data_IF_274942736269
#
_entry.id   IF_274942736269
#
_cell.length_a   1.000
_cell.length_b   1.000
_cell.length_c   1.000
_cell.angle_alpha   90.00
_cell.angle_beta   90.00
_cell.angle_gamma   90.00
#
_symmetry.space_group_name_H-M   'P 1'
#
loop_
_entity.id
_entity.type
_entity.pdbx_description
1 polymer ?
#
# COMPACT_ATOMS: atom_id res chain seq x y z
N UNK A 1 -9.75 19.86 -14.42
CA UNK A 1 -9.41 18.80 -13.01
C UNK A 1 -8.09 18.35 -13.07
N UNK A 2 -7.41 18.51 -12.35
CA UNK A 2 -5.79 17.92 -12.13
C UNK A 2 -5.62 16.80 -10.90
N UNK A 3 -4.94 16.15 -11.71
CA UNK A 3 -4.90 15.06 -11.40
C UNK A 3 -3.43 14.15 -11.51
N UNK A 4 -2.99 13.72 -10.51
CA UNK A 4 -1.43 13.06 -10.67
C UNK A 4 -1.61 11.77 -11.92
N UNK A 5 -0.60 11.90 -12.65
CA UNK A 5 -0.55 10.88 -13.47
C UNK A 5 0.36 9.94 -13.34
N UNK A 6 0.01 8.43 -12.42
CA UNK A 6 0.78 7.94 -12.33
C UNK A 6 0.98 6.83 -13.31
N UNK A 7 1.15 7.04 -15.21
CA UNK A 7 1.32 6.11 -16.10
C UNK A 7 2.08 6.44 -16.61
N UNK A 8 2.94 5.62 -17.56
CA UNK A 8 4.10 5.84 -18.27
C UNK A 8 3.92 7.16 -19.54
N UNK A 9 5.01 7.63 -19.58
CA UNK A 9 4.69 8.97 -20.61
C UNK A 9 4.22 8.76 -21.86
N UNK A 10 4.22 7.56 -22.68
CA UNK A 10 3.54 7.07 -24.03
C UNK A 10 2.33 6.37 -23.87
N UNK A 11 2.01 6.05 -22.63
CA UNK A 11 0.72 5.50 -22.23
C UNK A 11 -0.62 6.48 -22.87
N UNK A 12 -1.15 5.54 -23.65
CA UNK A 12 -2.60 5.96 -24.77
C UNK A 12 -3.39 6.33 -23.94
N UNK A 13 -3.45 6.06 -22.44
CA UNK A 13 -4.99 6.89 -21.84
C UNK A 13 -4.36 8.03 -21.37
N UNK A 14 -3.07 8.57 -21.77
CA UNK A 14 -3.00 10.19 -21.24
C UNK A 14 -3.96 11.28 -22.26
N UNK A 15 -3.63 10.55 -23.55
CA UNK A 15 -4.36 11.58 -24.60
C UNK A 15 -5.78 11.11 -24.46
N UNK A 16 -6.29 10.12 -24.15
CA UNK A 16 -7.76 10.12 -23.61
C UNK A 16 -8.16 11.06 -22.35
N UNK A 17 -7.33 10.78 -21.42
CA UNK A 17 -7.54 11.69 -20.06
C UNK A 17 -7.29 13.59 -20.27
N UNK A 18 -6.43 13.61 -21.23
CA UNK A 18 -6.21 14.98 -21.49
C UNK A 18 -7.70 15.66 -22.31
N UNK A 19 -7.97 15.00 -23.35
CA UNK A 19 -9.60 15.18 -24.59
C UNK A 19 -10.67 15.26 -23.03
N UNK A 20 -10.25 14.61 -22.28
CA UNK A 20 -11.45 15.11 -20.97
C UNK A 20 -11.49 15.98 -20.21
N UNK A 21 -10.22 16.48 -20.35
CA UNK A 21 -10.04 17.91 -19.54
C UNK A 21 -9.05 17.87 -18.11
N UNK A 22 -9.16 16.54 -18.26
CA UNK A 22 -7.91 16.01 -17.19
C UNK A 22 -6.36 16.75 -17.49
N UNK A 23 -5.81 17.54 -16.24
CA UNK A 23 -4.50 17.73 -16.50
C UNK A 23 -3.89 17.26 -15.48
N UNK A 24 -2.73 16.95 -16.05
CA UNK A 24 -1.30 16.09 -14.87
C UNK A 24 -0.34 17.07 -14.24
N UNK A 25 -1.09 16.79 -12.90
CA UNK A 25 -0.49 17.74 -12.22
C UNK A 25 0.13 17.18 -10.76
N UNK A 26 1.85 16.91 -10.76
CA UNK A 26 2.14 16.25 -9.72
C UNK A 26 2.01 16.51 -8.28
N UNK A 27 1.34 17.92 -8.27
CA UNK A 27 1.24 18.20 -6.66
C UNK A 27 -0.22 18.05 -6.74
N UNK A 28 -1.12 17.45 -7.29
CA UNK A 28 -2.77 17.12 -7.07
C UNK A 28 -2.53 16.60 -5.87
N UNK A 29 -3.61 16.72 -5.23
CA UNK A 29 -3.97 15.52 -4.35
C UNK A 29 -4.55 14.02 -4.71
N UNK A 30 -5.29 14.10 -6.23
CA UNK A 30 -5.41 12.95 -6.78
C UNK A 30 -4.88 11.77 -7.84
N UNK A 31 -4.90 10.93 -7.16
CA UNK A 31 -3.75 10.44 -8.00
C UNK A 31 -4.88 8.88 -8.96
N UNK A 32 -3.75 9.20 -10.23
CA UNK A 32 -4.11 8.03 -10.81
C UNK A 32 -3.47 7.15 -11.30
N UNK A 33 -3.78 5.88 -11.07
CA UNK A 33 -2.50 4.58 -11.24
C UNK A 33 -3.34 3.83 -11.94
N UNK A 34 -2.92 3.08 -12.74
CA UNK A 34 -3.20 1.63 -14.04
C UNK A 34 -3.58 0.75 -12.52
N UNK A 35 -4.39 0.23 -12.20
CA UNK A 35 -4.38 -1.31 -11.47
C UNK A 35 -3.32 -2.46 -11.55
N UNK A 36 -2.65 -2.77 -10.92
CA UNK A 36 -1.63 -3.30 -11.25
C UNK A 36 -0.16 -2.97 -11.31
N UNK A 37 -0.21 -1.19 -10.89
CA UNK A 37 1.08 -0.59 -11.28
C UNK A 37 1.44 -0.20 -10.10
N UNK A 38 2.48 0.54 -10.29
CA UNK A 38 3.36 0.72 -9.06
C UNK A 38 4.75 0.13 -9.13
N UNK A 39 5.95 0.43 -8.10
CA UNK A 39 6.84 -0.21 -7.69
C UNK A 39 6.95 -1.48 -7.58
N UNK A 40 7.94 -2.37 -8.15
CA UNK A 40 8.51 -3.72 -8.09
C UNK A 40 9.29 -4.14 -6.75
N UNK A 41 9.61 -3.16 -6.29
CA UNK A 41 10.79 -2.89 -5.17
C UNK A 41 10.33 -2.04 -4.38
N UNK A 42 11.23 -2.12 -3.18
CA UNK A 42 11.22 -1.05 -2.44
C UNK A 42 12.46 -0.38 -1.52
N UNK A 43 13.13 -0.12 -1.02
CA UNK A 43 14.81 -0.17 -0.40
C UNK A 43 13.67 -0.09 0.97
N UNK A 44 14.74 -0.71 1.77
CA UNK A 44 15.04 -1.40 3.48
C UNK A 44 16.27 -1.15 4.05
N UNK A 45 16.30 -0.77 5.64
CA UNK A 45 17.55 -0.61 5.92
C UNK A 45 17.77 -1.78 6.82
N UNK A 46 18.47 -2.70 7.24
CA UNK A 46 19.01 -3.57 7.93
C UNK A 46 20.36 -3.60 8.79
N UNK A 47 20.65 -3.45 9.79
CA UNK A 47 21.81 -3.40 9.88
C UNK A 47 23.14 -2.62 8.75
N UNK A 48 22.58 -1.11 9.14
CA UNK A 48 23.34 -0.24 8.14
C UNK A 48 23.66 -0.81 6.78
N UNK A 49 23.08 -1.89 6.16
CA UNK A 49 23.01 -2.33 5.10
C UNK A 49 21.62 -1.30 3.70
N UNK A 50 22.05 -1.08 2.51
CA UNK A 50 20.49 -1.60 2.10
C UNK A 50 20.32 -2.39 1.36
N UNK A 51 19.00 -2.83 1.34
CA UNK A 51 18.81 -3.76 0.69
C UNK A 51 17.32 -3.45 -0.39
N UNK A 52 17.12 -4.23 -1.75
CA UNK A 52 16.16 -4.04 -2.44
C UNK A 52 14.86 -4.66 -2.38
N UNK A 53 13.98 -4.57 -1.63
CA UNK A 53 12.88 -5.45 -1.31
C UNK A 53 11.90 -6.18 -2.94
N UNK A 54 11.59 -7.11 -2.53
CA UNK A 54 10.62 -7.01 -3.86
C UNK A 54 9.40 -7.16 -3.03
N UNK A 55 8.54 -6.31 -3.38
CA UNK A 55 7.23 -5.84 -3.24
C UNK A 55 6.25 -7.50 -2.67
N UNK A 56 6.38 -8.11 -3.54
CA UNK A 56 5.69 -9.72 -3.01
C UNK A 56 5.70 -10.07 -2.37
N UNK A 57 7.22 -9.71 -1.33
CA UNK A 57 7.65 -10.49 -0.28
C UNK A 57 7.30 -10.01 0.80
N UNK A 58 6.94 -8.53 0.91
CA UNK A 58 6.42 -7.99 1.93
C UNK A 58 4.69 -8.56 2.16
N UNK A 59 4.98 -8.36 3.69
CA UNK A 59 3.34 -9.11 3.98
C UNK A 59 2.75 -7.80 4.89
N UNK A 60 3.49 -6.69 5.46
CA UNK A 60 2.26 -5.50 5.78
C UNK A 60 3.72 -4.45 6.22
N UNK A 61 3.62 -3.44 6.13
CA UNK A 61 4.53 -2.54 6.67
C UNK A 61 3.73 -1.90 8.42
N UNK A 62 4.01 -1.09 8.75
CA UNK A 62 3.77 -0.52 9.81
C UNK A 62 4.46 0.44 10.72
N UNK A 63 4.01 1.55 11.06
CA UNK A 63 4.70 2.53 12.07
C UNK A 63 4.42 2.62 13.32
N UNK A 64 5.98 2.35 13.97
CA UNK A 64 5.82 2.03 15.39
C UNK A 64 6.73 3.34 16.07
N UNK A 65 5.81 4.14 16.46
CA UNK A 65 6.74 5.16 16.48
C UNK A 65 7.36 6.58 15.82
N UNK A 66 8.44 6.36 15.32
CA UNK A 66 9.11 7.51 14.28
C UNK A 66 9.41 6.81 13.58
N UNK A 67 9.50 5.28 13.82
CA UNK A 67 10.17 4.02 12.97
C UNK A 67 9.17 3.59 12.08
N UNK A 68 9.55 3.23 10.68
CA UNK A 68 8.53 2.21 9.57
C UNK A 68 9.12 1.45 8.97
N UNK A 69 8.04 0.05 9.64
CA UNK A 69 8.92 -0.98 9.81
C UNK A 69 8.29 -2.19 8.49
N UNK A 70 9.17 -2.51 7.91
CA UNK A 70 8.45 -3.37 6.55
C UNK A 70 8.65 -5.02 6.96
N UNK A 71 8.03 -5.95 7.31
CA UNK A 71 7.75 -7.00 7.28
C UNK A 71 7.83 -8.12 6.14
N UNK A 72 8.81 -9.13 6.11
CA UNK A 72 8.81 -9.75 4.86
C UNK A 72 8.76 -11.02 5.19
N UNK A 73 8.94 -11.63 4.48
CA UNK A 73 8.88 -12.99 4.74
C UNK A 73 10.45 -13.70 5.23
N UNK A 74 11.05 -12.78 5.08
CA UNK A 74 12.63 -13.09 5.84
C UNK A 74 13.10 -12.32 6.62
N UNK A 75 12.11 -11.47 7.00
CA UNK A 75 12.51 -10.93 8.53
C UNK A 75 12.14 -9.37 8.07
N UNK A 76 12.28 -8.60 9.21
CA UNK A 76 12.49 -7.05 8.85
C UNK A 76 13.09 -6.23 8.79
N UNK A 77 12.53 -5.23 7.90
CA UNK A 77 13.45 -4.29 7.25
C UNK A 77 12.77 -2.71 8.02
N UNK A 78 14.20 -1.70 7.81
CA UNK A 78 13.37 0.06 8.05
C UNK A 78 13.33 0.69 6.74
N UNK A 79 12.64 1.32 6.93
CA UNK A 79 12.35 2.34 5.67
C UNK A 79 12.72 3.79 6.17
N UNK A 80 13.14 4.39 5.07
CA UNK A 80 13.31 5.44 5.15
C UNK A 80 11.77 6.48 4.78
N UNK A 81 11.11 6.21 4.25
CA UNK A 81 9.97 6.86 3.96
C UNK A 81 8.79 6.45 5.04
N UNK A 82 7.48 7.47 4.71
CA UNK A 82 6.64 7.22 5.65
C UNK A 82 5.68 6.56 4.85
N UNK A 83 4.88 5.94 5.58
CA UNK A 83 3.60 5.47 5.14
C UNK A 83 2.43 6.01 3.96
N UNK A 84 2.39 6.84 4.09
CA UNK A 84 1.86 7.98 3.01
C UNK A 84 2.57 7.75 2.04
N UNK A 85 4.00 8.14 1.86
CA UNK A 85 4.76 8.13 0.36
C UNK A 85 4.45 6.55 -0.20
N UNK A 86 4.97 5.34 0.58
CA UNK A 86 4.79 4.24 0.55
C UNK A 86 3.37 3.66 -0.21
N UNK A 87 2.55 4.02 0.62
CA UNK A 87 0.87 4.04 -0.18
C UNK A 87 0.79 4.40 -1.31
N UNK A 88 1.57 4.89 -1.82
CA UNK A 88 1.22 6.09 -3.14
C UNK A 88 2.07 5.39 -4.04
N UNK A 89 3.20 4.63 -3.94
CA UNK A 89 4.06 4.18 -4.73
C UNK A 89 4.15 2.54 -4.71
N UNK A 90 3.04 1.79 -3.66
CA UNK A 90 2.79 0.34 -3.84
C UNK A 90 1.57 -0.30 -5.03
N UNK A 91 1.97 -0.89 -5.07
CA UNK A 91 1.31 -1.22 -6.57
C UNK A 91 -0.59 -1.83 -5.61
N UNK A 92 -1.64 -0.94 -6.24
CA UNK A 92 -3.07 -0.75 -5.26
C UNK A 92 -3.47 -2.01 -5.39
N UNK A 93 -2.93 -2.91 -6.52
CA UNK A 93 -4.37 -4.72 -6.61
C UNK A 93 -3.17 -5.28 -5.19
N UNK A 94 -2.15 -5.02 -4.50
CA UNK A 94 -1.89 -5.60 -3.80
C UNK A 94 -2.09 -5.43 -2.20
N UNK A 95 -1.52 -4.22 -2.17
CA UNK A 95 -1.65 -3.04 -0.72
C UNK A 95 -2.74 -2.52 -0.43
N UNK A 96 -3.08 -2.33 0.74
CA UNK A 96 -4.12 -1.83 0.83
C UNK A 96 -3.88 -0.55 2.44
N UNK A 97 -4.44 0.50 2.76
CA UNK A 97 -3.81 0.77 4.22
C UNK A 97 -4.99 0.00 5.06
N UNK A 98 -4.81 0.07 6.45
CA UNK A 98 -6.01 -0.65 6.87
C UNK A 98 -5.77 -0.25 8.45
N UNK A 99 -4.90 1.16 8.59
CA UNK A 99 -5.59 1.82 9.80
C UNK A 99 -4.56 3.13 9.45
N UNK A 100 -4.22 3.52 11.08
CA UNK A 100 -3.35 4.94 10.47
C UNK A 100 -1.84 4.75 10.47
N UNK A 101 -1.77 3.18 10.86
CA UNK A 101 -0.48 3.12 11.65
C UNK A 101 -0.13 1.51 10.30
N UNK A 102 -0.56 0.98 9.75
CA UNK A 102 -0.36 0.01 8.85
C UNK A 102 -0.92 -0.31 7.72
N UNK A 103 -0.22 -0.79 6.29
CA UNK A 103 -0.49 -1.40 5.08
C UNK A 103 0.07 -2.52 5.11
N UNK A 104 -1.14 -3.33 4.68
CA UNK A 104 -1.08 -4.58 4.23
C UNK A 104 -1.29 -4.94 3.50
N UNK A 105 -0.05 -6.20 2.67
CA UNK A 105 -0.21 -7.12 1.17
C UNK A 105 -1.41 -8.21 1.18
N UNK A 106 -2.37 -7.77 0.56
CA UNK A 106 -3.69 -8.43 0.49
C UNK A 106 -3.32 -9.80 0.30
N UNK A 107 -2.40 -10.13 -0.63
CA UNK A 107 -2.08 -11.24 -1.13
C UNK A 107 -1.55 -12.26 0.10
N UNK A 108 -0.90 -11.51 1.05
CA UNK A 108 -0.61 -12.33 2.28
C UNK A 108 -1.40 -12.71 3.69
N UNK A 109 -2.84 -12.46 3.16
CA UNK A 109 -3.86 -12.33 4.27
C UNK A 109 -4.25 -13.83 3.90
N UNK A 110 -3.93 -14.50 5.00
CA UNK A 110 -4.19 -15.94 5.43
C UNK A 110 -6.04 -16.29 6.11
N UNK A 111 -6.02 -15.13 6.68
CA UNK A 111 -8.28 -15.45 7.79
C UNK A 111 -7.90 -14.41 7.72
N UNK A 112 -9.02 -14.07 7.74
CA UNK A 112 -9.83 -12.64 8.68
C UNK A 112 -10.81 -13.11 9.55
N UNK A 113 -10.76 -12.47 10.63
CA UNK A 113 -11.26 -12.55 11.72
C UNK A 113 -11.96 -11.16 11.62
N UNK A 114 -13.63 -11.30 12.42
CA UNK A 114 -14.43 -10.46 12.80
C UNK A 114 -14.91 -9.75 13.74
N UNK A 115 -14.41 -8.62 14.24
CA UNK A 115 -14.92 -8.31 15.87
C UNK A 115 -15.99 -7.67 15.97
N UNK A 116 -16.71 -7.44 16.98
CA UNK A 116 -17.87 -6.83 17.44
C UNK A 116 -17.63 -5.68 17.19
N UNK A 117 -16.60 -4.63 17.13
CA UNK A 117 -16.91 -3.28 17.22
C UNK A 117 -16.05 -2.81 15.64
N UNK A 118 -16.41 -3.61 14.50
CA UNK A 118 -16.59 -3.03 13.19
C UNK A 118 -15.27 -2.93 13.08
N UNK A 119 -14.38 -4.09 13.54
CA UNK A 119 -12.78 -4.08 13.65
C UNK A 119 -13.05 -5.26 12.40
N UNK A 120 -11.20 -5.64 11.69
CA UNK A 120 -11.04 -6.75 11.39
C UNK A 120 -9.72 -7.29 12.03
N UNK A 121 -9.00 -8.55 12.12
CA UNK A 121 -8.34 -8.86 12.47
C UNK A 121 -7.69 -10.06 11.44
N UNK A 122 -6.35 -9.14 10.41
CA UNK A 122 -5.98 -10.30 9.48
C UNK A 122 -4.85 -10.80 10.11
N UNK A 123 -4.93 -12.09 10.40
CA UNK A 123 -4.28 -13.14 10.05
C UNK A 123 -3.29 -13.74 8.90
N UNK A 124 -1.74 -13.32 8.86
CA UNK A 124 -0.94 -13.31 7.63
C UNK A 124 -0.25 -14.58 7.64
N UNK A 125 0.07 -15.10 6.74
CA UNK A 125 0.47 -16.10 6.34
C UNK A 125 2.59 -15.95 7.31
N UNK A 126 2.50 -14.73 7.43
CA UNK A 126 4.35 -15.37 8.36
C UNK A 126 4.00 -14.88 9.78
N UNK A 127 2.37 -15.47 10.01
CA UNK A 127 2.23 -15.50 11.78
C UNK A 127 1.73 -14.29 12.10
N UNK A 128 1.86 -12.97 11.82
CA UNK A 128 1.84 -11.85 11.97
C UNK A 128 0.15 -11.54 11.84
N UNK A 129 -0.28 -11.14 13.06
CA UNK A 129 -1.91 -10.40 12.86
C UNK A 129 -1.66 -8.65 12.84
N UNK A 130 -2.94 -8.38 11.90
CA UNK A 130 -2.76 -6.48 11.56
C UNK A 130 -3.86 -6.73 11.78
N UNK A 131 -4.59 -5.51 12.63
CA UNK A 131 -5.65 -4.93 12.40
C UNK A 131 -6.08 -4.43 12.03
N UNK A 132 -7.16 -3.70 11.24
CA UNK A 132 -8.29 -2.98 10.24
C UNK A 132 -8.81 -2.50 11.27
N UNK A 133 -8.77 -1.36 11.65
CA UNK A 133 -9.53 -0.31 12.88
C UNK A 133 -10.38 0.10 12.21
N UNK A 134 -11.69 0.68 12.66
CA UNK A 134 -12.93 1.14 12.38
C UNK A 134 -13.17 2.32 11.22
N UNK A 135 -11.79 3.21 11.49
CA UNK A 135 -12.01 4.12 10.30
C UNK A 135 -11.94 3.72 8.97
N UNK A 136 -11.06 2.39 8.88
CA UNK A 136 -10.94 1.71 7.74
C UNK A 136 -11.93 0.11 7.19
N UNK A 137 -12.33 0.13 8.28
CA UNK A 137 -13.31 -1.04 8.35
C UNK A 137 -14.32 -0.89 6.52
N UNK A 138 -15.16 -0.11 6.20
CA UNK A 138 -15.89 -0.26 4.89
C UNK A 138 -15.10 -0.25 4.13
N UNK A 139 -13.83 0.42 4.07
CA UNK A 139 -12.78 0.49 3.08
C UNK A 139 -12.30 -1.29 2.41
N UNK A 140 -12.14 -1.47 3.76
CA UNK A 140 -11.32 -2.90 3.80
C UNK A 140 -12.23 -3.82 3.14
N UNK A 141 -13.60 -4.05 4.00
CA UNK A 141 -14.80 -4.96 3.53
C UNK A 141 -14.97 -4.76 2.17
N UNK A 142 -15.24 -3.52 1.51
CA UNK A 142 -15.76 -3.16 0.06
C UNK A 142 -14.65 -4.21 -1.04
N UNK A 143 -13.48 -3.35 -0.82
CA UNK A 143 -11.97 -3.76 -1.22
C UNK A 143 -12.21 -5.70 -1.32
N UNK A 144 -12.42 -6.52 -0.17
CA UNK A 144 -12.07 -7.80 0.11
C UNK A 144 -13.62 -8.25 -0.55
N UNK A 145 -14.83 -7.85 -0.71
CA UNK A 145 -15.86 -8.38 -1.15
C UNK A 145 -16.47 -9.29 -0.11
N UNK A 146 -16.72 -8.65 1.33
CA UNK A 146 -17.37 -9.55 2.02
C UNK A 146 -18.24 -9.09 3.31
#
# INVERSE_FOLDING_TARGET
MNIKLMLDPDDPMRASLQNMGITDDPESEYLLIRRGSGVNYIAGKKEDQQFYLDVKDICFIESMGHDIIIHTTDGTYNSGERLKALEQVLPADRFLRVSNSAIVNLKKIKRIESSLLQKFILHLTNGSKVDVTRSYYYIFRDRIGI
#
